data_IF_401269634830
#
_entry.id   IF_401269634830
#
_cell.length_a   1.000
_cell.length_b   1.000
_cell.length_c   1.000
_cell.angle_alpha   90.00
_cell.angle_beta   90.00
_cell.angle_gamma   90.00
#
_symmetry.space_group_name_H-M   'P 1'
#
loop_
_entity.id
_entity.type
_entity.pdbx_description
1 polymer ?
#
# COMPACT_ATOMS: atom_id res chain seq x y z
N UNK A 1 -22.70 -16.33 0.04
CA UNK A 1 -21.60 -15.86 0.78
C UNK A 1 -21.93 -14.86 2.18
N UNK A 2 -23.08 -13.90 1.83
CA UNK A 2 -23.26 -12.90 3.27
C UNK A 2 -23.73 -13.91 4.74
N UNK A 3 -24.62 -15.22 4.31
CA UNK A 3 -24.61 -15.70 5.66
C UNK A 3 -23.26 -16.08 6.62
N UNK A 4 -22.36 -16.61 5.64
CA UNK A 4 -20.90 -17.36 6.18
C UNK A 4 -20.11 -15.72 6.88
N UNK A 5 -20.37 -14.91 5.57
CA UNK A 5 -19.80 -13.86 6.18
C UNK A 5 -20.13 -12.74 7.78
N UNK A 6 -21.77 -12.98 7.77
CA UNK A 6 -22.31 -12.50 8.98
C UNK A 6 -21.83 -13.25 10.01
N UNK A 7 -21.62 -14.95 10.01
CA UNK A 7 -21.50 -15.06 11.16
C UNK A 7 -19.95 -15.05 11.81
N UNK A 8 -18.91 -14.76 10.72
CA UNK A 8 -17.28 -14.43 11.27
C UNK A 8 -17.04 -13.60 11.39
N UNK A 9 -17.50 -12.04 10.57
CA UNK A 9 -17.03 -10.71 10.76
C UNK A 9 -17.93 -9.99 12.02
N UNK A 10 -16.99 -8.93 12.90
CA UNK A 10 -17.71 -8.34 13.74
C UNK A 10 -18.66 -7.18 12.57
N UNK A 11 -19.74 -7.10 13.07
CA UNK A 11 -21.15 -6.11 12.93
C UNK A 11 -20.26 -5.29 11.84
N UNK A 12 -19.95 -4.61 12.32
CA UNK A 12 -19.19 -3.04 11.31
C UNK A 12 -18.48 -3.35 10.20
N UNK A 13 -17.67 -4.47 9.89
CA UNK A 13 -16.63 -5.14 8.90
C UNK A 13 -18.33 -6.03 7.90
N UNK A 14 -18.74 -6.70 8.83
CA UNK A 14 -20.29 -7.19 7.81
C UNK A 14 -20.62 -5.79 6.99
N UNK A 15 -21.23 -5.02 7.58
CA UNK A 15 -21.79 -4.15 7.03
C UNK A 15 -21.21 -3.51 5.83
N UNK A 16 -19.90 -3.42 6.22
CA UNK A 16 -19.30 -2.98 4.72
C UNK A 16 -18.89 -3.87 3.74
N UNK A 17 -18.90 -5.47 4.24
CA UNK A 17 -18.66 -5.90 3.37
C UNK A 17 -20.12 -5.84 2.51
N UNK A 18 -21.44 -6.18 3.21
CA UNK A 18 -22.49 -6.27 2.64
C UNK A 18 -22.50 -4.89 1.69
N UNK A 19 -22.24 -3.40 1.97
CA UNK A 19 -22.31 -2.93 1.22
C UNK A 19 -21.26 -3.39 -0.46
N UNK A 20 -20.14 -4.01 -0.63
CA UNK A 20 -19.70 -4.61 -1.32
C UNK A 20 -20.31 -5.29 -2.19
N UNK A 21 -21.07 -6.07 -1.62
CA UNK A 21 -21.57 -7.25 -2.29
C UNK A 21 -23.05 -6.87 -3.12
N UNK A 22 -23.56 -5.68 -2.22
CA UNK A 22 -24.46 -5.47 -2.91
C UNK A 22 -24.09 -4.56 -4.32
N UNK A 23 -23.19 -3.49 -4.01
CA UNK A 23 -22.79 -2.79 -5.79
C UNK A 23 -22.32 -4.40 -6.67
N UNK A 24 -21.39 -5.06 -5.49
CA UNK A 24 -21.28 -6.17 -7.26
C UNK A 24 -22.28 -7.15 -8.18
N UNK A 25 -23.90 -6.84 -7.73
CA UNK A 25 -25.00 -6.88 -8.34
C UNK A 25 -25.25 -6.30 -9.52
N UNK A 26 -24.75 -4.93 -9.28
CA UNK A 26 -25.14 -3.82 -10.75
C UNK A 26 -23.48 -3.93 -11.41
N UNK A 27 -22.21 -4.56 -11.25
CA UNK A 27 -21.23 -4.58 -12.06
C UNK A 27 -21.35 -5.22 -13.90
N UNK A 28 -20.81 -4.39 -14.63
CA UNK A 28 -20.69 -5.22 -16.02
C UNK A 28 -19.25 -5.76 -16.12
N UNK A 29 -19.04 -7.56 -16.37
CA UNK A 29 -17.59 -8.13 -16.04
C UNK A 29 -17.36 -8.60 -17.60
N UNK A 30 -16.36 -8.14 -17.92
CA UNK A 30 -15.79 -8.81 -19.02
C UNK A 30 -14.64 -9.68 -19.19
N UNK A 31 -14.51 -10.96 -19.87
CA UNK A 31 -13.23 -11.53 -19.68
C UNK A 31 -12.24 -11.14 -20.52
N UNK A 32 -11.27 -11.11 -20.34
CA UNK A 32 -10.18 -11.30 -21.53
C UNK A 32 -8.88 -12.51 -21.36
N UNK A 33 -8.57 -13.32 -22.12
CA UNK A 33 -7.74 -14.26 -22.37
C UNK A 33 -6.10 -13.47 -22.89
N UNK A 34 -5.38 -13.60 -22.47
CA UNK A 34 -3.69 -13.39 -22.82
C UNK A 34 -2.54 -13.89 -22.36
N UNK A 35 -1.99 -14.78 -23.12
CA UNK A 35 -1.16 -15.61 -23.23
C UNK A 35 -1.09 -16.88 -22.14
N UNK A 36 -2.59 -17.08 -21.90
CA UNK A 36 -3.19 -18.39 -21.24
C UNK A 36 -3.50 -17.34 -19.95
N UNK A 37 -3.20 -16.42 -19.47
CA UNK A 37 -3.69 -15.77 -18.33
C UNK A 37 -5.13 -14.90 -18.45
N UNK A 38 -5.74 -15.65 -17.29
CA UNK A 38 -7.41 -14.70 -17.72
C UNK A 38 -7.50 -13.37 -16.66
N UNK A 39 -7.57 -12.22 -17.32
CA UNK A 39 -8.04 -11.10 -16.69
C UNK A 39 -9.90 -10.95 -16.85
N UNK A 40 -9.79 -10.19 -15.49
CA UNK A 40 -11.23 -9.46 -15.57
C UNK A 40 -11.36 -8.32 -15.66
N UNK A 41 -12.09 -7.57 -16.50
CA UNK A 41 -12.20 -6.23 -16.10
C UNK A 41 -13.81 -5.86 -16.36
N UNK A 42 -13.81 -5.19 -14.66
CA UNK A 42 -15.18 -4.50 -13.83
C UNK A 42 -15.22 -3.48 -13.76
N UNK A 43 -16.56 -2.70 -14.66
CA UNK A 43 -16.49 -1.36 -14.98
C UNK A 43 -14.78 -0.63 -14.60
N UNK A 44 -14.31 -0.80 -15.81
CA UNK A 44 -12.93 0.01 -15.52
C UNK A 44 -11.89 -0.91 -14.62
N UNK A 45 -12.01 -1.20 -13.73
CA UNK A 45 -11.31 -1.95 -12.95
C UNK A 45 -10.68 -3.48 -13.26
N UNK A 46 -9.41 -3.71 -13.12
CA UNK A 46 -8.41 -5.14 -13.28
C UNK A 46 -8.53 -5.91 -12.50
N UNK A 47 -8.84 -6.96 -12.90
CA UNK A 47 -8.54 -8.34 -11.56
C UNK A 47 -7.61 -9.40 -12.30
N UNK A 48 -6.84 -9.32 -12.31
CA UNK A 48 -5.74 -10.54 -11.99
C UNK A 48 -5.67 -11.70 -10.84
N UNK A 49 -5.24 -12.71 -11.42
CA UNK A 49 -5.62 -14.18 -10.83
C UNK A 49 -3.23 -14.13 -10.15
N UNK A 50 -3.39 -14.32 -8.92
CA UNK A 50 -2.19 -14.12 -8.55
C UNK A 50 -1.26 -16.12 -8.71
N UNK A 51 -0.31 -16.16 -8.63
CA UNK A 51 0.57 -16.93 -8.58
C UNK A 51 -0.07 -18.30 -7.36
N UNK A 52 -0.35 -18.00 -6.04
CA UNK A 52 -1.14 -18.19 -4.40
C UNK A 52 -2.62 -18.10 -5.03
N UNK A 53 -3.02 -18.43 -6.07
CA UNK A 53 -4.71 -18.31 -6.92
C UNK A 53 -5.27 -17.21 -5.66
N UNK A 54 -5.11 -16.02 -5.29
CA UNK A 54 -5.86 -14.96 -4.79
C UNK A 54 -6.23 -14.28 -5.73
N UNK A 55 -7.15 -14.03 -6.31
CA UNK A 55 -7.60 -12.85 -6.69
C UNK A 55 -6.85 -11.15 -6.37
N UNK A 56 -6.12 -10.16 -7.16
CA UNK A 56 -6.01 -8.96 -7.23
C UNK A 56 -6.94 -8.07 -7.75
N UNK A 57 -7.01 -6.91 -7.15
CA UNK A 57 -8.03 -5.59 -7.58
C UNK A 57 -7.62 -4.57 -7.89
N UNK A 58 -7.25 -3.97 -8.96
CA UNK A 58 -6.33 -2.76 -9.68
C UNK A 58 -7.10 -1.80 -8.48
N UNK A 59 -8.34 -2.03 -8.00
CA UNK A 59 -8.42 -0.90 -6.61
C UNK A 59 -8.07 -0.83 -5.12
N UNK A 60 -7.31 -2.45 -4.77
CA UNK A 60 -6.56 -2.60 -3.75
C UNK A 60 -7.41 -2.67 -2.69
N UNK A 61 -9.06 -2.62 -2.87
CA UNK A 61 -9.89 -2.47 -1.44
C UNK A 61 -9.48 -3.57 -0.22
N UNK A 62 -8.99 -4.78 -0.76
CA UNK A 62 -8.64 -5.92 0.30
C UNK A 62 -7.20 -5.19 0.90
N UNK A 63 -6.19 -4.81 0.36
CA UNK A 63 -4.88 -4.35 0.79
C UNK A 63 -5.37 -3.27 1.59
N UNK A 64 -6.20 -2.30 1.57
CA UNK A 64 -6.80 -1.31 2.18
C UNK A 64 -7.22 -1.33 3.55
N UNK A 65 -8.33 -2.16 3.28
CA UNK A 65 -9.51 -2.59 4.31
C UNK A 65 -9.42 -3.72 4.68
N UNK A 66 -8.94 -4.85 4.32
CA UNK A 66 -9.09 -6.30 4.59
C UNK A 66 -10.21 -6.51 3.78
N UNK A 67 -10.91 -6.11 3.30
CA UNK A 67 -11.93 -6.50 3.10
C UNK A 67 -12.54 -6.77 1.85
N UNK A 68 -12.88 -7.37 0.89
CA UNK A 68 -13.48 -7.87 -0.47
C UNK A 68 -13.62 -6.49 -1.13
N UNK A 69 -13.52 -6.14 -2.29
CA UNK A 69 -14.37 -5.13 -3.48
C UNK A 69 -15.38 -5.84 -4.01
N UNK A 70 -16.39 -5.34 -4.15
CA UNK A 70 -17.13 -5.33 -4.96
C UNK A 70 -16.74 -6.10 -6.59
N UNK A 71 -15.52 -5.60 -6.90
CA UNK A 71 -15.22 -6.29 -8.66
C UNK A 71 -14.50 -7.62 -8.22
N UNK A 72 -13.81 -7.73 -7.20
CA UNK A 72 -13.44 -9.29 -6.85
C UNK A 72 -14.88 -10.03 -6.52
N UNK A 73 -15.85 -9.37 -5.75
CA UNK A 73 -16.92 -10.57 -5.20
C UNK A 73 -17.93 -11.11 -6.70
N UNK A 74 -18.07 -9.72 -7.20
CA UNK A 74 -18.42 -10.10 -8.61
C UNK A 74 -18.10 -11.28 -9.16
N UNK A 75 -16.97 -11.39 -9.58
CA UNK A 75 -16.18 -12.50 -10.00
C UNK A 75 -16.62 -13.49 -9.43
N UNK A 76 -15.86 -13.61 -7.88
CA UNK A 76 -15.91 -15.01 -7.30
C UNK A 76 -17.46 -15.46 -7.32
N UNK A 77 -18.21 -14.67 -7.48
CA UNK A 77 -19.74 -15.33 -7.32
C UNK A 77 -20.29 -15.39 -9.02
N UNK A 78 -20.08 -14.90 -10.25
CA UNK A 78 -20.53 -14.75 -11.45
C UNK A 78 -19.26 -15.69 -12.57
N UNK A 79 -17.64 -15.53 -12.40
CA UNK A 79 -17.01 -16.43 -13.11
C UNK A 79 -16.86 -17.46 -12.44
N UNK A 80 -16.45 -17.59 -11.24
CA UNK A 80 -15.65 -18.62 -10.26
C UNK A 80 -17.28 -19.99 -9.58
N UNK A 81 -18.20 -18.93 -9.77
CA UNK A 81 -19.51 -19.69 -8.71
C UNK A 81 -19.17 -20.09 -7.84
N UNK A 82 -18.48 -19.34 -6.99
CA UNK A 82 -17.75 -19.44 -5.04
C UNK A 82 -19.02 -18.47 -4.54
N UNK A 83 -19.69 -19.63 -3.57
CA UNK A 83 -20.82 -19.29 -2.72
C UNK A 83 -20.12 -18.57 -1.37
N UNK A 84 -19.40 -18.99 -1.22
CA UNK A 84 -18.63 -18.61 0.21
C UNK A 84 -17.18 -18.05 -0.08
N UNK A 85 -16.90 -16.94 0.77
CA UNK A 85 -15.92 -16.58 1.00
C UNK A 85 -14.86 -16.81 0.76
N UNK A 86 -13.53 -17.51 0.24
CA UNK A 86 -12.71 -18.18 0.63
C UNK A 86 -11.80 -17.96 1.66
N UNK A 87 -10.79 -18.47 2.95
CA UNK A 87 -10.38 -18.65 3.42
C UNK A 87 -9.02 -17.90 3.67
N UNK A 88 -8.36 -17.81 2.36
CA UNK A 88 -7.34 -16.54 2.43
C UNK A 88 -8.03 -14.94 2.53
N UNK A 89 -9.21 -14.97 2.20
CA UNK A 89 -9.74 -13.67 2.56
C UNK A 89 -10.51 -13.12 3.89
N UNK A 90 -10.43 -14.27 4.63
CA UNK A 90 -10.85 -14.01 5.98
C UNK A 90 -9.70 -13.27 6.55
N UNK A 91 -9.40 -12.51 7.26
CA UNK A 91 -8.43 -11.68 7.82
C UNK A 91 -8.96 -11.82 9.69
N UNK A 92 -8.06 -12.15 10.69
CA UNK A 92 -8.63 -12.88 11.78
C UNK A 92 -8.76 -11.78 13.03
N UNK A 93 -8.31 -10.59 12.51
CA UNK A 93 -8.35 -9.51 13.59
C UNK A 93 -9.92 -8.87 13.06
N UNK A 94 -10.43 -8.90 11.71
CA UNK A 94 -11.82 -8.71 11.27
C UNK A 94 -12.95 -10.21 11.51
N UNK A 95 -12.47 -10.82 12.57
CA UNK A 95 -13.59 -11.61 13.29
C UNK A 95 -14.26 -11.44 14.23
N UNK A 96 -15.46 -11.84 14.79
CA UNK A 96 -15.51 -11.78 15.84
C UNK A 96 -14.80 -12.93 17.09
N UNK A 97 -14.05 -13.76 16.61
CA UNK A 97 -12.89 -14.56 17.51
C UNK A 97 -11.65 -13.73 18.22
N UNK A 98 -11.25 -12.64 17.40
CA UNK A 98 -10.81 -11.56 18.06
C UNK A 98 -10.73 -11.11 19.02
N UNK A 99 -12.06 -10.96 19.24
CA UNK A 99 -12.49 -10.51 20.91
C UNK A 99 -12.56 -11.09 21.87
N UNK A 100 -12.71 -13.13 21.18
CA UNK A 100 -12.62 -14.09 22.46
C UNK A 100 -11.52 -14.32 22.86
N UNK A 101 -10.62 -14.23 21.86
CA UNK A 101 -8.77 -14.49 22.17
C UNK A 101 -8.30 -13.55 22.86
N UNK A 102 -8.80 -12.32 22.42
CA UNK A 102 -8.41 -11.03 23.58
C UNK A 102 -8.03 -11.49 25.26
N UNK A 103 -9.27 -12.14 25.75
CA UNK A 103 -9.78 -12.07 26.91
C UNK A 103 -8.76 -13.95 27.82
N UNK A 104 -8.11 -14.79 26.45
CA UNK A 104 -7.71 -15.68 27.04
C UNK A 104 -6.12 -15.88 27.24
N UNK A 105 -5.71 -14.75 26.28
CA UNK A 105 -4.23 -14.17 26.08
C UNK A 105 -3.43 -12.66 27.07
N UNK A 106 -4.45 -12.70 28.06
CA UNK A 106 -3.57 -12.29 29.38
C UNK A 106 -2.35 -12.70 29.63
N UNK A 107 -1.42 -13.60 29.02
CA UNK A 107 -0.07 -13.88 28.96
C UNK A 107 0.39 -13.24 27.45
N UNK A 108 -0.61 -13.11 26.68
CA UNK A 108 0.20 -12.27 25.37
C UNK A 108 0.79 -10.89 25.90
N UNK A 109 2.16 -11.26 26.21
CA UNK A 109 3.09 -10.33 26.52
C UNK A 109 3.23 -8.86 25.49
N UNK A 110 2.58 -8.02 26.18
CA UNK A 110 2.49 -6.44 25.66
C UNK A 110 2.85 -6.45 24.19
N UNK A 111 2.04 -6.58 23.88
CA UNK A 111 1.59 -5.60 21.93
C UNK A 111 1.92 -4.29 22.36
N UNK A 112 3.43 -3.78 22.52
CA UNK A 112 3.68 -2.66 22.04
C UNK A 112 2.86 -2.22 20.74
N UNK A 113 2.22 -1.38 20.39
CA UNK A 113 1.48 -1.09 19.10
C UNK A 113 3.26 -0.79 18.08
N UNK A 114 3.30 -1.55 17.34
CA UNK A 114 4.16 -2.23 16.46
C UNK A 114 4.58 -0.40 15.83
N UNK A 115 5.70 -0.19 15.66
CA UNK A 115 5.77 1.31 14.87
C UNK A 115 5.86 0.72 13.11
N UNK A 116 6.54 0.03 13.19
CA UNK A 116 6.74 -1.16 12.23
C UNK A 116 5.41 -1.22 10.94
N UNK A 117 4.58 -1.82 11.88
CA UNK A 117 2.95 -2.22 11.38
C UNK A 117 2.44 -0.65 10.53
N UNK A 118 2.74 0.19 11.75
CA UNK A 118 1.81 1.37 11.48
C UNK A 118 2.21 2.17 10.04
N UNK A 119 3.60 1.87 9.76
CA UNK A 119 4.43 2.12 8.76
C UNK A 119 4.39 1.46 7.82
N UNK A 120 4.10 0.38 7.82
CA UNK A 120 3.66 -0.27 6.42
C UNK A 120 2.07 -0.18 6.26
N UNK A 121 1.36 -0.22 6.88
CA UNK A 121 0.12 -0.05 6.78
C UNK A 121 -0.04 1.25 5.79
N UNK A 122 0.25 2.47 6.30
CA UNK A 122 0.67 3.86 5.53
C UNK A 122 1.06 3.62 4.52
N UNK A 123 2.25 3.13 4.63
CA UNK A 123 2.37 2.89 2.77
C UNK A 123 1.94 1.95 2.03
N UNK A 124 1.17 1.12 2.30
CA UNK A 124 0.14 0.49 1.47
C UNK A 124 -0.68 1.58 0.85
N UNK A 125 -1.59 1.75 1.63
CA UNK A 125 -2.27 3.20 1.65
C UNK A 125 -2.34 4.44 0.34
N UNK A 126 -0.85 4.31 0.70
CA UNK A 126 -0.17 5.86 -0.39
C UNK A 126 -0.03 4.82 -1.74
N UNK A 127 0.41 3.85 -1.47
CA UNK A 127 0.72 3.14 -3.21
C UNK A 127 -0.77 2.78 -3.54
N UNK A 128 -1.51 2.57 -3.52
CA UNK A 128 -2.58 2.43 -3.80
C UNK A 128 -3.63 3.35 -3.95
N UNK A 129 -3.52 5.07 -3.81
CA UNK A 129 -3.83 6.01 -3.76
C UNK A 129 -2.65 6.69 -5.35
N UNK A 130 -1.51 6.70 -5.38
CA UNK A 130 -0.77 6.93 -6.35
C UNK A 130 -1.08 5.65 -7.49
N UNK A 131 -1.44 4.31 -7.38
CA UNK A 131 -1.18 3.45 -8.01
C UNK A 131 -2.47 4.01 -9.57
N UNK A 132 -3.76 4.19 -8.20
CA UNK A 132 -4.72 4.76 -9.14
C UNK A 132 -5.03 6.01 -10.04
N UNK A 133 -4.20 6.73 -9.17
CA UNK A 133 -4.03 8.36 -9.84
C UNK A 133 -3.22 8.16 -11.36
N UNK A 134 -2.00 7.38 -11.31
CA UNK A 134 -1.53 7.02 -12.26
C UNK A 134 -1.60 6.26 -13.47
N UNK A 135 -2.64 5.52 -13.21
CA UNK A 135 -3.33 4.84 -14.08
C UNK A 135 -4.64 5.51 -14.75
N UNK A 136 -5.00 6.25 -13.76
CA UNK A 136 -6.30 7.28 -15.08
C UNK A 136 -6.10 8.34 -15.31
N UNK A 137 -4.58 8.94 -14.79
CA UNK A 137 -3.75 10.39 -15.38
C UNK A 137 -2.95 9.85 -16.42
N UNK A 138 -2.84 8.68 -17.22
CA UNK A 138 -2.38 8.32 -18.21
C UNK A 138 -3.05 8.08 -19.47
N UNK A 139 -4.37 8.01 -19.11
CA UNK A 139 -5.10 8.00 -20.31
C UNK A 139 -5.73 9.65 -21.39
N UNK A 140 -4.95 10.75 -20.73
CA UNK A 140 -5.03 12.07 -21.23
C UNK A 140 -3.61 12.87 -20.75
N UNK A 141 -3.07 13.12 -21.81
CA UNK A 141 -1.80 14.23 -21.46
C UNK A 141 -2.13 15.27 -20.58
N UNK A 142 -3.68 16.00 -20.33
CA UNK A 142 -4.13 16.73 -19.50
C UNK A 142 -4.11 16.49 -18.36
N UNK A 143 -4.22 15.25 -17.96
CA UNK A 143 -4.80 14.43 -16.96
C UNK A 143 -3.08 14.04 -16.01
N UNK A 144 -2.14 13.52 -16.61
CA UNK A 144 -1.35 13.26 -16.82
C UNK A 144 0.12 14.46 -16.34
N UNK A 145 -0.41 15.88 -16.82
CA UNK A 145 0.83 17.52 -16.35
C UNK A 145 0.41 17.79 -15.37
N UNK A 146 -1.42 17.67 -14.75
CA UNK A 146 -1.74 18.30 -13.79
C UNK A 146 -1.14 17.15 -12.67
N UNK A 147 -1.47 15.94 -12.80
CA UNK A 147 -1.47 14.22 -11.77
C UNK A 147 0.19 14.33 -11.32
N UNK A 148 1.09 14.77 -12.60
CA UNK A 148 2.66 14.97 -12.34
C UNK A 148 3.37 16.07 -11.56
N UNK A 149 2.58 17.59 -11.92
CA UNK A 149 2.72 18.50 -11.05
C UNK A 149 2.42 18.49 -9.30
N UNK A 150 1.21 17.88 -9.30
CA UNK A 150 0.67 17.43 -8.19
C UNK A 150 2.01 16.80 -7.34
N UNK A 151 2.01 15.69 -7.67
CA UNK A 151 2.83 14.92 -7.41
C UNK A 151 4.20 15.17 -6.61
N UNK A 152 4.98 16.30 -7.81
CA UNK A 152 6.16 16.71 -7.57
C UNK A 152 6.23 17.69 -5.92
N UNK A 153 5.21 18.44 -6.00
CA UNK A 153 5.22 19.18 -5.50
C UNK A 153 5.08 18.31 -3.73
N UNK A 154 3.55 17.50 -3.96
CA UNK A 154 3.42 16.23 -2.56
C UNK A 154 4.93 15.95 -2.22
N UNK A 155 5.80 15.45 -3.00
CA UNK A 155 7.21 14.77 -2.54
C UNK A 155 7.71 15.85 -1.78
N UNK A 156 7.96 17.24 -2.23
CA UNK A 156 8.36 18.07 -2.00
C UNK A 156 8.17 18.40 -0.19
N UNK A 157 6.87 18.39 0.08
CA UNK A 157 5.82 18.87 1.35
C UNK A 157 6.47 17.91 2.13
N UNK A 158 6.55 16.35 1.67
CA UNK A 158 6.93 15.03 2.43
C UNK A 158 8.16 15.12 2.94
N UNK A 159 8.89 15.12 2.05
CA UNK A 159 10.80 15.37 2.41
C UNK A 159 10.84 16.21 4.05
N UNK A 160 9.74 17.75 3.49
CA UNK A 160 9.80 18.72 4.42
C UNK A 160 9.74 18.48 5.32
N UNK A 161 8.41 17.72 5.91
CA UNK A 161 7.87 17.09 7.37
C UNK A 161 8.69 16.44 7.68
N UNK A 162 9.28 15.09 6.89
CA UNK A 162 10.50 14.13 7.54
C UNK A 162 11.28 14.86 8.43
N UNK A 163 12.15 16.08 7.71
CA UNK A 163 13.22 16.99 7.87
C UNK A 163 13.18 17.57 9.38
N UNK A 164 11.84 18.03 9.49
CA UNK A 164 11.27 18.85 10.54
C UNK A 164 11.35 17.80 11.77
N UNK A 165 10.65 16.37 11.84
CA UNK A 165 11.12 15.40 12.61
C UNK A 165 11.91 14.82 13.13
N UNK A 166 12.94 15.17 12.08
CA UNK A 166 14.54 14.50 12.47
C UNK A 166 14.96 15.63 13.22
N UNK A 167 15.00 16.75 13.14
CA UNK A 167 15.41 18.13 14.03
C UNK A 167 14.65 18.50 14.98
N UNK A 168 13.37 17.77 14.92
CA UNK A 168 12.52 18.11 16.78
C UNK A 168 12.71 17.51 17.90
N UNK A 169 14.06 16.31 17.76
CA UNK A 169 14.11 15.61 18.66
C UNK A 169 15.31 15.42 19.36
N UNK A 170 16.02 16.75 19.47
CA UNK A 170 17.60 17.19 19.97
C UNK A 170 17.48 17.96 21.09
N UNK A 171 16.17 18.69 21.37
CA UNK A 171 16.36 19.74 22.17
C UNK A 171 15.89 19.55 23.63
N UNK A 172 16.29 18.67 24.55
CA UNK A 172 15.84 19.32 26.16
C UNK A 172 17.46 19.37 26.78
N UNK A 173 17.96 20.44 26.58
CA UNK A 173 18.68 21.13 27.53
C UNK A 173 19.79 20.66 28.60
N UNK A 174 20.86 21.03 28.28
CA UNK A 174 21.42 22.36 29.02
C UNK A 174 21.67 21.90 30.89
N UNK A 175 22.93 22.23 31.27
CA UNK A 175 23.69 22.98 31.68
C UNK A 175 24.99 22.92 32.40
N UNK A 176 26.27 23.69 32.51
CA UNK A 176 27.19 23.22 33.22
C UNK A 176 28.57 23.67 32.89
N UNK A 177 28.65 24.82 31.91
CA UNK A 177 29.48 26.03 32.14
C UNK A 177 31.22 25.57 31.99
N UNK A 178 31.88 26.81 31.08
CA UNK A 178 33.40 26.75 31.06
C UNK A 178 34.57 26.42 30.86
N UNK A 179 35.11 26.95 29.64
CA UNK A 179 36.19 27.48 29.17
C UNK A 179 37.49 26.94 29.45
N UNK A 180 38.83 27.15 28.65
CA UNK A 180 39.83 27.53 28.50
C UNK A 180 40.58 27.09 26.96
N UNK A 181 41.37 27.77 26.58
CA UNK A 181 41.79 28.18 25.12
C UNK A 181 43.45 27.62 25.55
N UNK A 182 43.70 26.58 23.91
CA UNK A 182 44.83 26.71 23.79
C UNK A 182 45.14 26.63 22.41
N UNK A 183 45.60 27.42 21.34
CA UNK A 183 46.40 26.97 19.68
C UNK A 183 46.86 26.09 20.01
N UNK A 184 46.89 25.15 18.71
CA UNK A 184 48.36 25.15 18.06
C UNK A 184 47.85 24.25 16.69
N UNK A 185 48.13 24.49 15.39
CA UNK A 185 48.89 24.03 13.96
C UNK A 185 48.11 23.07 13.52
N UNK A 186 48.27 23.32 12.40
CA UNK A 186 47.96 22.33 11.51
C UNK A 186 48.83 21.46 10.23
N UNK A 187 48.50 20.48 10.07
CA UNK A 187 48.96 19.50 8.97
C UNK A 187 47.96 18.72 8.23
N UNK A 188 48.50 19.03 7.42
CA UNK A 188 47.91 18.50 5.95
C UNK A 188 47.77 16.89 6.19
N UNK A 189 46.53 16.42 5.53
CA UNK A 189 46.89 15.54 4.76
C UNK A 189 45.61 14.96 3.72
N UNK A 190 46.07 14.97 2.99
CA UNK A 190 44.98 14.25 1.56
C UNK A 190 44.72 12.99 1.48
N UNK A 191 43.30 12.43 1.24
CA UNK A 191 43.13 11.88 0.49
C UNK A 191 41.65 11.69 -0.04
N UNK A 192 41.93 11.85 -1.68
CA UNK A 192 41.17 11.88 -2.78
C UNK A 192 40.21 10.34 -2.86
N UNK A 193 38.96 10.81 -3.07
CA UNK A 193 37.67 10.16 -4.07
C UNK A 193 37.37 8.75 -4.25
N UNK A 194 35.95 8.81 -4.19
CA UNK A 194 35.11 8.41 -5.42
C UNK A 194 33.39 8.09 -4.98
N UNK A 195 32.66 9.29 -5.97
CA UNK A 195 31.40 9.01 -6.51
C UNK A 195 31.68 8.36 -7.62
N UNK A 196 30.74 7.24 -7.53
CA UNK A 196 30.48 6.08 -9.30
C UNK A 196 29.25 6.93 -9.86
N UNK A 197 29.29 7.33 -10.70
CA UNK A 197 28.38 7.84 -11.45
C UNK A 197 28.25 6.59 -13.07
N UNK A 198 26.99 6.10 -12.74
CA UNK A 198 26.71 5.65 -14.25
C UNK A 198 26.55 6.63 -15.09
N UNK A 199 27.92 6.33 -16.32
CA UNK A 199 27.74 7.14 -17.84
C UNK A 199 26.18 6.49 -18.45
N UNK A 200 25.43 7.46 -19.36
CA UNK A 200 24.88 6.94 -20.32
C UNK A 200 25.32 6.72 -21.72
N UNK A 201 25.56 6.11 -22.51
CA UNK A 201 25.12 5.95 -23.99
C UNK A 201 24.98 4.84 -24.42
N UNK A 202 23.49 5.15 -25.23
CA UNK A 202 23.30 5.52 -26.56
C UNK A 202 23.62 3.53 -27.74
N UNK A 203 22.92 3.52 -28.91
CA UNK A 203 22.41 3.06 -29.86
C UNK A 203 23.35 1.94 -30.51
N UNK A 204 23.35 1.25 -30.66
CA UNK A 204 23.75 0.46 -32.30
C UNK A 204 22.60 0.14 -32.65
N UNK A 205 22.33 0.03 -33.80
CA UNK A 205 21.36 -0.10 -35.06
C UNK A 205 22.41 -1.09 -36.06
N UNK A 206 21.62 -2.09 -36.29
CA UNK A 206 21.68 -3.12 -37.13
C UNK A 206 20.42 -3.69 -38.56
N UNK A 207 20.57 -3.72 -39.70
CA UNK A 207 19.76 -3.67 -40.25
C UNK A 207 19.84 -4.95 -40.77
N UNK A 208 18.77 -5.82 -40.93
CA UNK A 208 18.12 -6.49 -42.59
C UNK A 208 16.38 -6.52 -42.34
#
# INVERSE_FOLDING_TARGET
>A
MLIQVREVYTKAIFLEFQHQFEQAVELNMNCVMNDGNIFYSVNMDCVSKESDNTLSCSCMMFEMKGVLCSHIIKILIDALNIKEIPTQYILKWWTKQARVECVQDMQWREIQEDPKLQQTCRYRLLCSIFTRISSRASESEKAYILANEHAINLTKVVEDILHVEIAGDNQEKDDGSQNIATEVDCTQDSNVIKVKGLKKERNISWAM
#
